data_IF_526623552784
#
_entry.id   IF_526623552784
#
_cell.length_a   1.000
_cell.length_b   1.000
_cell.length_c   1.000
_cell.angle_alpha   90.00
_cell.angle_beta   90.00
_cell.angle_gamma   90.00
#
_symmetry.space_group_name_H-M   'P 1'
#
loop_
_entity.id
_entity.type
_entity.pdbx_description
1 polymer ?
#
# COMPACT_ATOMS: atom_id res chain seq x y z
N UNK A 1 -7.05 7.81 -27.08
CA UNK A 1 -7.47 6.86 -25.54
C UNK A 1 -5.71 7.24 -24.52
N UNK A 2 -4.74 7.13 -25.03
CA UNK A 2 -2.98 7.50 -23.98
C UNK A 2 -3.33 8.16 -23.14
N UNK A 3 -3.43 9.76 -23.69
CA UNK A 3 -3.58 10.91 -22.74
C UNK A 3 -4.96 10.14 -21.52
N UNK A 4 -5.68 10.20 -22.41
CA UNK A 4 -7.19 9.53 -20.81
C UNK A 4 -6.50 8.44 -19.73
N UNK A 5 -5.37 7.11 -20.36
CA UNK A 5 -4.69 6.32 -19.81
C UNK A 5 -3.60 7.30 -18.70
N UNK A 6 -2.80 7.70 -19.19
CA UNK A 6 -1.71 8.78 -18.62
C UNK A 6 -2.53 9.76 -17.32
N UNK A 7 -3.49 10.60 -17.83
CA UNK A 7 -4.23 11.27 -16.78
C UNK A 7 -4.39 10.61 -15.68
N UNK A 8 -5.20 9.49 -16.19
CA UNK A 8 -5.48 8.68 -14.94
C UNK A 8 -4.87 8.00 -14.13
N UNK A 9 -3.76 7.61 -14.30
CA UNK A 9 -2.01 6.64 -13.80
C UNK A 9 -1.93 7.98 -12.61
N UNK A 10 -1.39 8.83 -13.39
CA UNK A 10 -0.72 10.44 -12.76
C UNK A 10 -2.12 10.80 -11.64
N UNK A 11 -3.65 10.75 -11.54
CA UNK A 11 -4.35 11.25 -10.61
C UNK A 11 -4.29 9.92 -9.44
N UNK A 12 -4.63 8.97 -9.97
CA UNK A 12 -4.18 7.97 -8.87
C UNK A 12 -3.01 7.85 -7.92
N UNK A 13 -1.94 7.84 -8.80
CA UNK A 13 -0.64 8.22 -8.10
C UNK A 13 -0.92 9.44 -6.80
N UNK A 14 -1.05 10.91 -7.57
CA UNK A 14 -1.50 12.14 -6.56
C UNK A 14 -2.08 11.44 -5.48
N UNK A 15 -3.08 10.24 -5.55
CA UNK A 15 -4.09 10.07 -4.56
C UNK A 15 -3.42 9.14 -3.79
N UNK A 16 -2.44 8.56 -3.90
CA UNK A 16 -1.43 7.67 -3.32
C UNK A 16 -2.93 6.14 -3.38
N UNK A 17 -3.78 6.18 -4.62
CA UNK A 17 -4.39 4.69 -4.21
C UNK A 17 -3.71 4.07 -5.46
N UNK A 18 -3.75 2.25 -4.80
CA UNK A 18 -3.79 1.31 -5.62
C UNK A 18 -4.78 1.44 -6.74
N UNK A 19 -3.68 0.73 -8.23
CA UNK A 19 -4.53 0.65 -9.28
C UNK A 19 -3.72 -0.51 -10.04
N UNK A 20 -4.48 -1.21 -10.51
CA UNK A 20 -3.83 -1.93 -11.67
C UNK A 20 -3.90 -1.01 -13.02
N UNK A 21 -2.52 -1.33 -13.73
CA UNK A 21 -2.58 -1.38 -15.64
C UNK A 21 -2.62 -2.16 -16.25
N UNK A 22 -3.36 -2.42 -17.12
CA UNK A 22 -3.35 -3.51 -18.05
C UNK A 22 -3.14 -3.13 -19.92
N UNK A 23 -2.47 -3.90 -20.25
CA UNK A 23 -1.72 -4.00 -21.59
C UNK A 23 -2.28 -5.42 -22.30
N UNK A 24 -2.56 -4.96 -23.38
CA UNK A 24 -2.61 -6.36 -24.71
C UNK A 24 -1.00 -6.23 -25.19
N UNK A 25 -0.60 -7.21 -24.79
CA UNK A 25 0.52 -7.90 -25.21
C UNK A 25 0.71 -8.84 -26.43
N UNK A 26 -0.80 -9.71 -26.56
CA UNK A 26 -0.48 -10.56 -27.69
C UNK A 26 -2.25 -10.52 -28.49
N UNK A 27 -2.23 -10.86 -29.49
CA UNK A 27 -3.88 -11.25 -29.72
C UNK A 27 -3.75 -12.13 -31.17
N UNK A 28 -4.79 -13.00 -31.36
CA UNK A 28 -4.96 -13.97 -32.05
C UNK A 28 -6.40 -13.36 -32.53
N UNK A 29 -6.51 -13.09 -34.32
CA UNK A 29 -7.87 -12.60 -34.46
C UNK A 29 -8.70 -13.86 -34.89
N UNK A 30 -10.45 -13.57 -34.32
CA UNK A 30 -10.52 -12.09 -34.17
C UNK A 30 -10.80 -11.62 -32.86
N UNK A 31 -10.50 -10.70 -32.30
CA UNK A 31 -10.35 -10.21 -31.03
C UNK A 31 -9.91 -8.33 -31.11
N UNK A 32 -11.21 -7.97 -30.82
CA UNK A 32 -11.06 -6.24 -30.44
C UNK A 32 -10.32 -5.50 -30.33
N UNK A 33 -9.23 -6.25 -29.16
CA UNK A 33 -8.33 -5.65 -28.37
C UNK A 33 -7.23 -5.90 -29.38
N UNK A 34 -6.39 -4.84 -29.34
CA UNK A 34 -4.94 -4.95 -30.16
C UNK A 34 -3.65 -4.73 -29.34
N UNK A 35 -2.26 -5.18 -29.78
CA UNK A 35 -1.43 -4.81 -28.97
C UNK A 35 -0.86 -3.77 -28.69
N UNK A 36 -0.56 -3.33 -27.55
CA UNK A 36 -0.49 -2.08 -27.01
C UNK A 36 -1.87 -1.24 -26.64
N UNK A 37 -2.74 -1.01 -26.66
CA UNK A 37 -4.19 -1.03 -26.16
C UNK A 37 -4.25 -1.40 -24.36
N UNK A 38 -4.71 -0.14 -23.70
CA UNK A 38 -4.39 0.25 -22.46
C UNK A 38 -5.23 0.30 -21.62
N UNK A 39 -5.46 0.00 -20.43
CA UNK A 39 -6.73 0.41 -19.16
C UNK A 39 -5.99 -0.01 -18.06
N UNK A 40 -6.35 1.36 -17.42
CA UNK A 40 -6.19 1.49 -16.22
C UNK A 40 -7.23 1.04 -15.43
N UNK A 41 -7.41 -0.02 -14.49
CA UNK A 41 -8.43 0.09 -12.97
C UNK A 41 -8.02 0.26 -12.28
N UNK A 42 -8.97 1.04 -11.38
CA UNK A 42 -9.35 0.82 -9.84
C UNK A 42 -9.52 0.41 -9.18
N UNK A 43 -9.09 0.27 -7.36
CA UNK A 43 -9.70 0.02 -6.57
C UNK A 43 -11.17 -0.31 -6.50
N UNK A 44 -12.10 0.40 -6.77
CA UNK A 44 -13.69 0.39 -7.45
C UNK A 44 -14.44 -0.44 -8.59
N UNK A 45 -12.78 -1.09 -9.15
CA UNK A 45 -13.63 -1.68 -10.22
C UNK A 45 -13.67 -1.28 -11.86
N UNK A 46 -13.63 0.08 -11.56
CA UNK A 46 -13.76 1.28 -12.70
C UNK A 46 -12.84 1.21 -13.37
N UNK A 47 -12.76 1.01 -14.95
CA UNK A 47 -11.77 0.69 -16.03
C UNK A 47 -12.02 2.28 -16.68
N UNK A 48 -10.50 2.47 -17.19
CA UNK A 48 -9.98 3.67 -18.08
C UNK A 48 -9.34 3.61 -19.31
N UNK A 49 -9.97 3.29 -20.36
CA UNK A 49 -9.20 3.06 -21.45
C UNK A 49 -9.25 1.60 -22.11
N UNK A 50 -9.11 1.02 -22.78
CA UNK A 50 -9.40 -0.15 -23.44
C UNK A 50 -8.76 -1.18 -23.69
N UNK A 51 -8.95 -2.67 -23.87
CA UNK A 51 -8.39 -3.37 -23.59
C UNK A 51 -9.13 -4.81 -24.14
N UNK A 52 -10.42 -4.62 -24.66
CA UNK A 52 -11.53 -5.00 -25.38
C UNK A 52 -12.74 -5.83 -25.16
N UNK A 53 -13.50 -6.10 -25.56
CA UNK A 53 -14.78 -6.19 -25.50
C UNK A 53 -15.44 -6.81 -24.04
N UNK A 54 -16.76 -7.03 -23.57
CA UNK A 54 -17.20 -7.58 -22.11
C UNK A 54 -16.62 -8.52 -21.68
N UNK A 55 -16.86 -9.59 -22.18
CA UNK A 55 -16.66 -10.78 -22.40
C UNK A 55 -14.87 -10.74 -21.21
N UNK A 56 -13.80 -9.78 -21.96
CA UNK A 56 -12.35 -9.53 -21.39
C UNK A 56 -12.90 -8.46 -20.12
N UNK A 57 -13.33 -7.78 -20.56
CA UNK A 57 -13.52 -6.17 -19.43
C UNK A 57 -13.93 -7.50 -17.96
N UNK A 58 -14.62 -8.16 -17.71
CA UNK A 58 -15.38 -8.93 -16.47
C UNK A 58 -14.43 -9.57 -15.65
N UNK A 59 -13.37 -10.70 -16.71
CA UNK A 59 -12.09 -11.20 -16.39
C UNK A 59 -11.09 -9.99 -15.83
N UNK A 60 -10.90 -9.12 -16.49
CA UNK A 60 -9.80 -8.37 -16.19
C UNK A 60 -9.91 -7.32 -15.09
N UNK A 61 -11.29 -6.88 -14.69
CA UNK A 61 -11.79 -6.37 -13.27
C UNK A 61 -11.10 -7.47 -11.87
N UNK A 62 -11.43 -8.98 -12.33
CA UNK A 62 -11.17 -9.76 -11.52
C UNK A 62 -9.57 -10.02 -10.97
N UNK A 63 -8.96 -10.26 -12.39
CA UNK A 63 -7.67 -10.30 -12.02
C UNK A 63 -6.69 -9.19 -11.79
N UNK A 64 -7.05 -7.89 -12.17
CA UNK A 64 -6.95 -6.57 -11.47
C UNK A 64 -6.57 -5.96 -9.91
N UNK A 65 -8.17 -6.75 -9.45
CA UNK A 65 -8.26 -6.38 -8.02
C UNK A 65 -7.64 -7.82 -7.58
N UNK A 66 -7.05 -9.26 -7.91
CA UNK A 66 -6.21 -9.65 -7.20
C UNK A 66 -4.76 -9.62 -7.30
N UNK A 67 -4.48 -8.71 -8.50
CA UNK A 67 -3.37 -8.61 -8.64
C UNK A 67 -2.75 -7.11 -7.67
N UNK A 68 -3.83 -6.50 -7.37
CA UNK A 68 -3.76 -5.49 -6.72
C UNK A 68 -3.85 -5.97 -4.90
N UNK A 69 -4.33 -7.19 -4.73
CA UNK A 69 -4.30 -7.50 -3.19
C UNK A 69 -3.49 -8.45 -3.13
N UNK A 70 -2.55 -9.05 -4.27
CA UNK A 70 -1.17 -9.71 -3.83
C UNK A 70 0.14 -8.91 -3.90
N UNK A 71 -0.12 -7.36 -4.55
CA UNK A 71 1.00 -6.73 -4.96
C UNK A 71 2.14 -7.52 -6.18
N UNK A 72 1.44 -8.33 -7.20
CA UNK A 72 1.95 -9.08 -8.12
C UNK A 72 1.61 -8.97 -9.58
N UNK A 73 2.19 -8.45 -10.22
CA UNK A 73 1.68 -8.77 -12.03
C UNK A 73 1.15 -10.03 -12.16
N UNK A 74 0.57 -10.21 -13.09
CA UNK A 74 -0.36 -11.56 -13.53
C UNK A 74 -0.15 -11.36 -15.58
N UNK A 75 -0.06 -12.45 -16.28
CA UNK A 75 -0.18 -12.53 -17.26
C UNK A 75 -1.42 -12.84 -17.17
N UNK A 76 -2.13 -12.75 -18.36
CA UNK A 76 -3.75 -13.48 -18.55
C UNK A 76 -4.25 -13.81 -19.93
N UNK A 77 -4.46 -14.76 -20.55
CA UNK A 77 -4.83 -15.11 -21.59
C UNK A 77 -6.25 -15.71 -21.90
N UNK A 78 -7.22 -14.97 -22.20
CA UNK A 78 -8.58 -15.22 -22.76
C UNK A 78 -8.74 -15.80 -24.58
N UNK A 79 -9.08 -16.62 -24.37
CA UNK A 79 -9.50 -17.18 -25.35
C UNK A 79 -10.64 -18.32 -25.51
N UNK A 80 -11.40 -18.95 -26.92
CA UNK A 80 -12.23 -20.18 -26.73
C UNK A 80 -12.15 -20.78 -26.74
N UNK A 81 -11.21 -21.32 -27.20
CA UNK A 81 -10.57 -22.80 -27.39
C UNK A 81 -9.18 -23.27 -26.48
N UNK A 82 -9.39 -22.08 -25.30
CA UNK A 82 -8.50 -22.32 -23.95
C UNK A 82 -9.23 -22.90 -22.98
N UNK A 83 -9.35 -23.65 -22.05
CA UNK A 83 -9.34 -24.10 -20.66
C UNK A 83 -8.95 -23.13 -19.77
N UNK A 84 -9.36 -23.31 -18.15
CA UNK A 84 -9.53 -22.24 -17.45
C UNK A 84 -8.46 -22.82 -16.50
N UNK A 85 -7.46 -22.41 -16.56
CA UNK A 85 -6.18 -23.61 -16.09
C UNK A 85 -5.01 -22.08 -15.84
N UNK A 86 -3.79 -22.75 -15.22
CA UNK A 86 -2.65 -22.06 -15.02
C UNK A 86 -1.67 -22.81 -15.68
N UNK A 87 -1.16 -22.25 -16.84
CA UNK A 87 0.32 -22.31 -18.34
C UNK A 87 1.26 -21.94 -17.46
N UNK A 88 2.00 -22.57 -16.74
CA UNK A 88 3.25 -22.07 -15.88
C UNK A 88 2.87 -20.70 -15.28
N UNK A 89 3.15 -19.30 -15.17
CA UNK A 89 2.99 -17.91 -15.19
C UNK A 89 1.74 -17.61 -15.74
N UNK A 90 0.95 -18.45 -16.80
CA UNK A 90 -0.18 -17.32 -17.00
C UNK A 90 -1.37 -18.38 -16.67
N UNK A 91 -2.24 -17.30 -16.58
CA UNK A 91 -3.92 -17.63 -16.60
C UNK A 91 -4.05 -18.02 -17.30
N UNK A 92 -5.33 -18.80 -17.92
CA UNK A 92 -5.79 -18.98 -19.39
C UNK A 92 -7.08 -18.97 -18.32
N UNK A 93 -8.29 -18.44 -19.42
CA UNK A 93 -9.42 -18.31 -19.38
C UNK A 93 -10.11 -18.66 -20.55
N UNK A 94 -11.53 -19.09 -20.10
CA UNK A 94 -12.11 -19.53 -21.61
C UNK A 94 -13.28 -18.65 -21.60
N UNK A 95 -12.86 -18.00 -22.97
CA UNK A 95 -13.98 -17.00 -23.48
C UNK A 95 -15.53 -17.98 -23.55
N UNK A 96 -16.03 -17.16 -22.95
CA UNK A 96 -17.82 -17.52 -23.08
C UNK A 96 -19.29 -16.88 -24.26
N UNK A 97 -18.59 -15.72 -25.01
CA UNK A 97 -19.10 -15.15 -25.96
C UNK A 97 -18.26 -16.31 -27.47
N UNK A 98 -19.26 -15.41 -28.38
CA UNK A 98 -19.13 -16.15 -29.85
C UNK A 98 -17.75 -15.85 -31.02
N UNK A 99 -17.00 -14.79 -29.89
CA UNK A 99 -15.66 -14.81 -30.65
C UNK A 99 -14.60 -15.70 -30.87
N UNK A 100 -14.22 -16.11 -32.19
CA UNK A 100 -13.50 -17.14 -31.88
C UNK A 100 -11.47 -16.95 -31.44
N UNK A 101 -11.83 -15.11 -31.26
CA UNK A 101 -10.55 -14.82 -31.16
C UNK A 101 -9.54 -15.08 -29.37
N UNK A 102 -8.57 -14.81 -29.51
CA UNK A 102 -7.32 -14.87 -28.20
C UNK A 102 -7.05 -13.66 -28.37
N UNK A 103 -7.24 -12.88 -26.90
CA UNK A 103 -5.72 -11.80 -26.26
C UNK A 103 -5.57 -12.09 -25.07
N UNK A 104 -3.90 -11.76 -25.16
CA UNK A 104 -3.10 -11.39 -23.83
C UNK A 104 -2.72 -10.28 -22.98
N UNK A 105 -3.10 -10.38 -21.97
CA UNK A 105 -3.16 -8.75 -21.24
C UNK A 105 -1.81 -9.35 -20.27
N UNK A 106 -0.95 -8.80 -19.97
CA UNK A 106 -0.11 -8.18 -18.72
C UNK A 106 -0.92 -7.34 -17.92
N UNK A 107 -0.77 -7.55 -16.99
CA UNK A 107 -1.73 -6.96 -15.45
C UNK A 107 -0.22 -6.39 -14.60
N UNK A 108 -0.33 -5.03 -14.47
CA UNK A 108 0.90 -5.07 -13.55
C UNK A 108 0.19 -3.54 -12.58
N UNK A 109 0.04 -4.58 -10.84
CA UNK A 109 -0.68 -3.24 -10.13
C UNK A 109 0.38 -2.23 -9.65
N UNK A 110 -0.01 -0.99 -9.62
CA UNK A 110 0.89 0.07 -8.92
C UNK A 110 0.11 0.25 -7.31
N UNK A 111 0.85 -0.22 -6.68
CA UNK A 111 0.74 -0.23 -5.28
C UNK A 111 1.29 1.34 -4.88
N UNK A 112 0.58 1.97 -3.56
CA UNK A 112 0.40 3.07 -2.64
C UNK A 112 1.89 3.09 -2.32
N UNK A 113 2.60 4.35 -2.40
CA UNK A 113 4.08 4.12 -1.73
C UNK A 113 3.27 4.11 -0.04
N UNK A 114 4.36 2.99 0.34
CA UNK A 114 4.35 2.32 1.92
C UNK A 114 4.83 4.17 2.36
N UNK A 115 4.19 4.29 3.60
CA UNK A 115 3.98 5.24 4.54
C UNK A 115 4.49 4.85 5.57
N UNK A 116 5.83 5.84 6.02
CA UNK A 116 5.88 5.13 7.97
C UNK A 116 5.98 6.90 8.34
N UNK A 117 5.49 6.61 9.57
CA UNK A 117 5.64 7.77 10.76
C UNK A 117 6.50 7.41 11.65
N UNK A 118 7.74 8.21 12.01
CA UNK A 118 8.20 7.91 12.96
C UNK A 118 8.69 9.10 14.09
N UNK A 119 8.16 8.67 14.72
CA UNK A 119 7.58 9.15 16.27
C UNK A 119 9.28 9.37 17.71
N UNK A 120 9.57 10.35 17.64
CA UNK A 120 10.65 10.44 18.71
C UNK A 120 12.04 11.10 17.83
N UNK A 121 13.03 11.78 18.67
CA UNK A 121 14.31 12.21 17.60
C UNK A 121 15.61 11.67 18.21
N UNK A 122 15.53 10.78 18.90
CA UNK A 122 16.70 9.89 19.57
C UNK A 122 17.39 8.84 18.25
N UNK A 123 18.60 8.10 18.44
CA UNK A 123 19.38 7.44 17.87
C UNK A 123 18.46 6.46 16.90
N UNK A 124 17.86 5.52 17.76
CA UNK A 124 16.74 4.66 16.92
C UNK A 124 15.75 5.23 15.64
N UNK A 125 15.29 6.21 16.10
CA UNK A 125 14.41 7.03 15.17
C UNK A 125 15.14 7.59 14.43
N UNK A 126 16.51 8.61 13.73
CA UNK A 126 17.43 8.85 13.07
C UNK A 126 17.82 7.82 12.23
N UNK A 127 18.14 6.41 12.54
CA UNK A 127 18.73 5.40 11.82
C UNK A 127 17.37 4.86 11.05
N UNK A 128 16.33 4.65 11.80
CA UNK A 128 14.71 3.84 10.92
C UNK A 128 14.43 4.78 9.65
N UNK A 129 14.39 6.22 9.93
CA UNK A 129 14.43 7.20 9.08
C UNK A 129 14.95 6.95 7.94
N UNK A 130 16.56 6.81 7.80
CA UNK A 130 17.39 6.67 7.05
C UNK A 130 17.32 4.78 6.44
N UNK A 131 17.29 4.52 7.15
CA UNK A 131 16.71 2.88 6.46
C UNK A 131 15.26 2.54 5.90
N UNK A 132 14.61 3.59 5.61
CA UNK A 132 12.66 3.85 5.52
C UNK A 132 13.04 4.46 4.27
N UNK A 133 13.79 5.90 4.42
CA UNK A 133 14.43 6.21 3.00
C UNK A 133 15.21 5.21 1.58
N UNK A 134 15.84 4.76 2.48
CA UNK A 134 16.63 4.14 1.60
C UNK A 134 16.13 2.38 0.81
N UNK A 135 15.19 2.03 1.99
CA UNK A 135 14.12 1.25 1.13
C UNK A 135 12.57 1.47 0.42
N UNK A 136 12.56 2.89 -0.13
CA UNK A 136 11.75 3.57 -0.84
C UNK A 136 10.29 3.93 0.06
N UNK A 137 10.68 4.13 1.61
CA UNK A 137 9.11 4.69 2.13
C UNK A 137 9.29 5.95 2.07
N UNK A 138 7.93 6.66 1.84
CA UNK A 138 7.42 8.03 2.67
C UNK A 138 7.89 7.62 4.09
N UNK A 139 8.48 9.09 4.26
CA UNK A 139 8.82 9.34 6.19
C UNK A 139 8.07 10.65 6.32
N UNK A 140 6.72 10.29 7.21
CA UNK A 140 7.24 11.48 8.00
C UNK A 140 7.92 11.27 9.44
N UNK A 141 8.44 12.60 9.88
CA UNK A 141 9.08 12.47 11.37
C UNK A 141 8.47 13.46 12.71
N UNK A 142 8.37 12.60 13.40
CA UNK A 142 7.00 13.52 14.45
C UNK A 142 8.07 13.88 15.56
N UNK A 143 8.15 15.03 16.28
CA UNK A 143 9.11 14.74 17.53
C UNK A 143 8.94 16.25 18.07
N UNK A 144 8.93 16.56 19.30
CA UNK A 144 8.71 17.52 20.04
C UNK A 144 9.76 18.58 19.82
N UNK A 145 9.68 19.77 19.52
CA UNK A 145 10.77 21.02 19.11
C UNK A 145 11.59 20.42 18.23
N UNK A 146 11.27 19.29 17.45
CA UNK A 146 12.14 19.22 16.03
C UNK A 146 12.40 20.28 15.42
N UNK A 147 13.63 20.45 14.90
CA UNK A 147 14.14 21.40 13.81
C UNK A 147 14.49 20.59 12.44
N UNK A 148 14.79 21.30 11.30
CA UNK A 148 15.09 20.73 10.47
C UNK A 148 16.48 19.79 10.37
N UNK A 149 17.26 19.97 11.25
CA UNK A 149 18.09 19.26 11.17
C UNK A 149 18.55 18.00 12.00
N UNK A 150 17.24 17.53 12.65
CA UNK A 150 16.58 16.51 13.57
C UNK A 150 17.16 15.70 13.30
N UNK A 151 16.21 15.85 11.76
CA UNK A 151 16.21 13.95 10.61
C UNK A 151 16.66 14.43 9.07
N UNK A 152 17.75 13.40 9.17
CA UNK A 152 17.99 13.68 7.23
C UNK A 152 16.77 13.06 6.30
N UNK A 153 16.56 14.00 5.31
CA UNK A 153 15.94 13.41 4.63
C UNK A 153 14.48 13.00 4.61
N UNK A 154 13.88 13.43 5.71
CA UNK A 154 12.44 13.03 5.64
C UNK A 154 11.46 13.94 4.23
N UNK A 155 10.32 13.30 4.16
CA UNK A 155 9.45 13.53 3.54
C UNK A 155 8.87 14.96 4.04
N UNK A 156 8.25 15.04 5.31
CA UNK A 156 7.06 15.89 6.14
C UNK A 156 8.07 15.56 7.84
N UNK A 157 8.35 17.01 8.00
CA UNK A 157 8.53 16.91 9.31
C UNK A 157 7.26 17.81 9.92
N UNK A 158 6.99 16.95 11.23
CA UNK A 158 5.79 17.32 12.03
C UNK A 158 6.86 17.55 13.73
N UNK A 159 6.85 18.75 14.11
CA UNK A 159 7.40 19.64 15.24
C UNK A 159 6.72 19.51 16.52
N UNK A 160 6.04 19.11 16.95
CA UNK A 160 4.89 18.74 17.69
C UNK A 160 4.22 17.39 18.09
N UNK A 161 4.50 16.46 18.94
CA UNK A 161 3.80 15.26 18.93
C UNK A 161 1.93 14.87 18.64
N UNK A 162 1.18 15.25 17.56
CA UNK A 162 0.24 15.71 17.15
C UNK A 162 0.51 14.52 15.70
N UNK A 163 -0.88 14.17 16.04
CA UNK A 163 -0.92 13.26 14.37
C UNK A 163 -1.84 13.57 13.29
N UNK A 164 -2.99 14.99 13.83
CA UNK A 164 -3.85 15.52 13.31
C UNK A 164 -4.54 15.60 11.95
N UNK A 165 -2.84 16.28 12.17
CA UNK A 165 -2.58 16.61 10.07
C UNK A 165 -2.03 15.83 9.22
N UNK A 166 -1.38 14.62 9.90
CA UNK A 166 -0.50 13.12 9.32
C UNK A 166 -1.69 12.59 8.49
N UNK A 167 -1.61 12.29 7.34
CA UNK A 167 -2.80 11.67 6.71
C UNK A 167 -1.66 9.92 6.32
N UNK A 168 -3.21 9.25 6.86
CA UNK A 168 -2.51 7.73 7.22
C UNK A 168 -3.21 7.00 6.23
N UNK A 169 -3.21 6.15 6.18
CA UNK A 169 -4.04 5.62 5.75
C UNK A 169 -3.77 3.80 6.17
N UNK A 170 -4.79 2.83 6.41
CA UNK A 170 -4.87 1.29 6.98
C UNK A 170 -3.39 0.43 6.28
N UNK A 171 -2.31 1.30 5.07
CA UNK A 171 -1.26 0.97 4.42
C UNK A 171 -0.22 1.25 5.08
N UNK A 172 -0.23 2.35 5.88
CA UNK A 172 0.21 3.19 6.72
C UNK A 172 1.27 2.33 7.87
N UNK A 173 2.46 2.75 8.67
CA UNK A 173 2.94 2.29 9.33
C UNK A 173 3.76 3.17 10.21
N UNK A 174 3.18 3.32 11.87
CA UNK A 174 3.99 4.11 12.82
C UNK A 174 4.52 3.48 13.79
N UNK A 175 6.09 4.03 14.13
CA UNK A 175 6.93 3.41 14.94
C UNK A 175 7.31 4.78 16.38
N UNK A 176 6.82 4.55 17.61
CA UNK A 176 6.81 5.23 18.17
C UNK A 176 8.54 4.40 18.69
N UNK A 177 9.50 5.62 18.90
CA UNK A 177 10.87 5.94 19.36
C UNK A 177 11.19 6.98 19.78
N UNK A 178 10.38 7.29 21.16
CA UNK A 178 10.90 8.40 22.03
C UNK A 178 11.77 8.31 22.95
N UNK A 179 12.36 6.93 23.60
CA UNK A 179 12.77 6.29 24.59
C UNK A 179 12.82 7.47 25.46
N UNK A 180 11.57 7.25 26.20
CA UNK A 180 11.30 8.26 27.24
C UNK A 180 10.79 9.25 27.21
N UNK A 181 10.97 10.24 26.29
CA UNK A 181 10.61 11.59 25.94
C UNK A 181 9.35 11.53 25.45
N UNK A 182 8.07 11.52 26.37
CA UNK A 182 6.79 11.75 25.95
C UNK A 182 6.19 10.31 25.51
N UNK A 183 6.41 9.53 25.90
CA UNK A 183 6.33 8.01 25.16
C UNK A 183 4.36 8.13 25.15
N UNK A 184 4.02 8.22 26.52
CA UNK A 184 2.14 8.14 26.66
C UNK A 184 1.52 8.87 26.02
N UNK A 185 2.00 10.21 25.60
CA UNK A 185 1.45 11.43 24.50
C UNK A 185 1.22 10.32 23.03
N UNK A 186 2.83 10.20 22.80
CA UNK A 186 3.02 9.86 21.33
C UNK A 186 2.25 8.39 21.09
N UNK A 187 2.12 7.61 22.12
CA UNK A 187 1.20 6.22 22.44
C UNK A 187 0.26 6.90 21.84
N UNK A 188 -0.49 7.26 22.69
CA UNK A 188 -1.71 8.01 22.94
C UNK A 188 -2.17 8.58 21.34
N UNK A 189 -1.39 9.19 20.73
CA UNK A 189 -1.66 10.01 19.02
C UNK A 189 -1.53 8.91 17.96
N UNK A 190 -0.36 8.04 18.06
CA UNK A 190 -0.26 6.59 17.30
C UNK A 190 -1.76 5.66 17.34
N UNK A 191 -2.22 5.87 18.67
CA UNK A 191 -3.38 4.65 18.64
C UNK A 191 -4.67 5.22 18.15
N UNK A 192 -4.97 6.73 18.22
CA UNK A 192 -5.96 6.75 17.13
C UNK A 192 -5.61 7.02 16.10
N UNK A 193 -4.92 6.66 15.81
CA UNK A 193 -5.07 6.18 13.87
C UNK A 193 -5.13 4.92 13.47
N UNK A 194 -6.12 5.23 11.94
CA UNK A 194 -6.26 3.90 11.55
C UNK A 194 -4.80 3.60 10.64
N UNK A 195 -4.20 2.40 11.18
CA UNK A 195 -3.11 2.52 10.67
C UNK A 195 -2.59 0.53 10.67
N UNK A 196 -2.24 -0.02 9.33
CA UNK A 196 -1.74 -1.34 9.46
C UNK A 196 -1.07 -1.97 10.52
N UNK A 197 -0.11 -1.04 11.30
CA UNK A 197 0.92 -1.45 12.13
C UNK A 197 1.63 -0.08 13.01
N UNK A 198 1.64 -0.23 14.15
CA UNK A 198 2.10 0.48 15.40
C UNK A 198 3.01 -0.24 16.10
N UNK A 199 4.30 0.35 15.96
CA UNK A 199 5.21 -0.45 17.01
C UNK A 199 6.04 0.67 17.67
N UNK A 200 6.09 0.23 19.23
CA UNK A 200 6.42 0.34 19.94
C UNK A 200 8.26 -0.04 20.76
N UNK A 201 9.30 0.96 20.51
CA UNK A 201 10.34 0.82 20.63
C UNK A 201 10.58 0.72 22.45
N UNK A 202 10.32 0.04 23.09
CA UNK A 202 10.97 -0.12 24.90
C UNK A 202 11.14 -1.51 25.48
N UNK A 203 11.70 -1.83 26.40
CA UNK A 203 11.92 -2.77 26.87
C UNK A 203 10.47 -3.18 27.63
N UNK A 204 10.13 -4.51 28.00
CA UNK A 204 9.05 -5.32 28.07
C UNK A 204 8.32 -4.86 29.39
N UNK A 205 9.21 -4.39 30.29
CA UNK A 205 8.81 -3.98 31.19
C UNK A 205 8.06 -2.55 31.58
N UNK A 206 8.79 -1.76 30.33
CA UNK A 206 8.05 -0.58 30.22
C UNK A 206 6.73 -0.42 29.42
N UNK A 207 6.88 -1.58 28.60
CA UNK A 207 5.56 -1.60 27.66
C UNK A 207 4.30 -2.42 28.63
N UNK A 208 4.48 -3.36 29.63
CA UNK A 208 3.13 -3.96 30.91
C UNK A 208 2.87 -2.49 31.27
N UNK A 209 3.91 -1.46 32.57
CA UNK A 209 3.48 0.20 32.51
C UNK A 209 2.82 0.89 32.23
N UNK A 210 2.92 0.58 30.63
CA UNK A 210 2.63 1.54 29.84
C UNK A 210 0.88 1.62 29.19
N UNK A 211 0.82 -0.02 29.17
CA UNK A 211 -0.39 -0.77 28.48
C UNK A 211 -0.88 0.02 29.82
N UNK A 212 -0.88 -0.30 30.92
CA UNK A 212 -1.94 0.00 31.74
C UNK A 212 -2.53 1.35 31.89
N UNK A 213 -1.44 2.04 31.97
CA UNK A 213 -1.83 3.36 31.71
C UNK A 213 -2.56 4.02 30.58
N UNK A 214 -2.48 3.34 29.45
CA UNK A 214 -3.16 3.56 28.71
C UNK A 214 -4.76 3.46 28.79
N UNK A 215 -5.26 2.09 29.13
CA UNK A 215 -6.12 1.94 29.39
C UNK A 215 -7.33 2.46 30.62
N UNK A 216 -6.36 2.57 31.46
CA UNK A 216 -6.68 3.76 32.74
C UNK A 216 -7.06 5.22 32.17
N UNK A 217 -6.14 5.28 31.29
CA UNK A 217 -6.65 6.76 30.66
C UNK A 217 -7.95 6.82 29.66
N UNK A 218 -8.31 5.84 29.48
CA UNK A 218 -9.39 5.38 28.48
C UNK A 218 -9.07 5.33 27.52
N UNK A 219 -8.36 4.77 26.71
CA UNK A 219 -8.12 4.19 25.24
C UNK A 219 -8.74 3.02 25.47
N UNK A 220 -9.08 2.83 24.16
CA UNK A 220 -10.20 1.61 24.22
C UNK A 220 -8.86 0.29 24.11
N UNK A 221 -9.51 -0.68 24.67
CA UNK A 221 -8.79 -1.92 25.08
C UNK A 221 -8.14 -3.16 23.31
N UNK A 222 -9.02 -2.65 22.27
CA UNK A 222 -8.92 -3.31 21.41
C UNK A 222 -7.88 -2.12 20.32
N UNK A 223 -7.69 -0.94 20.60
CA UNK A 223 -6.52 -0.20 19.76
C UNK A 223 -5.27 -0.33 20.76
N UNK A 224 -5.28 -0.67 22.19
CA UNK A 224 -3.93 -0.93 22.75
C UNK A 224 -3.44 -2.51 22.36
N UNK A 225 -4.28 -3.20 22.00
CA UNK A 225 -4.28 -5.02 21.57
C UNK A 225 -3.87 -4.94 19.91
N UNK A 226 -3.61 -3.81 19.42
CA UNK A 226 -3.00 -4.01 18.29
C UNK A 226 -1.61 -3.44 18.10
N UNK A 227 -0.92 -2.63 19.55
CA UNK A 227 0.04 -2.40 19.47
C UNK A 227 1.30 -3.70 19.88
N UNK A 228 2.18 -3.41 19.07
CA UNK A 228 3.28 -4.27 18.95
C UNK A 228 4.53 -3.59 19.06
N UNK A 229 4.45 -4.38 21.00
CA UNK A 229 5.45 -4.14 21.20
C UNK A 229 6.82 -5.42 22.13
N UNK A 230 7.60 -5.34 22.47
CA UNK A 230 9.16 -4.76 21.94
C UNK A 230 8.39 -4.59 20.47
N UNK A 231 8.50 -3.36 19.79
CA UNK A 231 8.99 -3.40 17.86
C UNK A 231 9.98 -3.97 18.17
N UNK A 232 10.17 -4.77 16.75
CA UNK A 232 11.54 -5.56 16.06
C UNK A 232 10.97 -7.19 16.10
N UNK A 233 11.78 -7.89 15.79
CA UNK A 233 12.04 -9.06 15.95
C UNK A 233 12.62 -9.97 17.28
N UNK A 234 11.94 -10.91 18.09
CA UNK A 234 12.87 -11.52 18.84
C UNK A 234 13.49 -12.17 18.74
N UNK A 235 15.00 -11.79 19.04
CA UNK A 235 16.25 -12.31 18.51
C UNK A 235 16.73 -12.90 20.12
N UNK A 236 16.13 -13.43 20.93
CA UNK A 236 16.64 -13.69 22.05
C UNK A 236 18.13 -12.92 22.49
#
# INVERSE_FOLDING_TARGET
>A
MLDVYISKVEELKKKNEPFAMATVVRRVAPSSGKPGDKAVINRLGEMFGWVGGGCVKGILLKEAEDAMKSGKPRLVRIGKELENQFLGEVKEYKMTCQSEGMVEVFIEPAMPQQHLVVMGKGMIAKSLVRLAKAAGYRVTGVAEDAGLQTFDKVDELITQLKLDNVKTTPASCIVVATQGDMDEKALMEALRKDVGYIGFVASRKKVTSLMSYLLDSGMDASRVATLHSPAGIDIN
#
